data_IF_447504604058
#
_entry.id   IF_447504604058
#
_cell.length_a   1.000
_cell.length_b   1.000
_cell.length_c   1.000
_cell.angle_alpha   90.00
_cell.angle_beta   90.00
_cell.angle_gamma   90.00
#
_symmetry.space_group_name_H-M   'P 1'
#
loop_
_entity.id
_entity.type
_entity.pdbx_description
1 polymer ?
#
# COMPACT_ATOMS: atom_id res chain seq x y z
N UNK A 1 7.05 8.34 11.95
CA UNK A 1 6.76 7.48 12.67
C UNK A 1 6.85 6.36 11.95
N UNK A 2 7.52 5.30 12.30
CA UNK A 2 7.83 4.19 11.96
C UNK A 2 6.69 2.84 11.86
N UNK A 3 6.60 2.46 10.96
CA UNK A 3 5.69 1.36 11.20
C UNK A 3 5.71 -0.16 11.10
N UNK A 4 5.15 -1.33 12.04
CA UNK A 4 6.04 -2.39 12.22
C UNK A 4 5.57 -2.99 11.35
N UNK A 5 6.24 -3.48 10.12
CA UNK A 5 5.32 -4.41 9.28
C UNK A 5 4.56 -5.93 9.71
N UNK A 6 4.98 -6.63 10.47
CA UNK A 6 5.11 -7.55 11.46
C UNK A 6 3.47 -7.41 11.75
N UNK A 7 2.93 -6.52 12.15
CA UNK A 7 1.02 -5.83 12.40
C UNK A 7 0.63 -6.20 11.28
N UNK A 8 0.87 -6.38 10.00
CA UNK A 8 0.26 -5.88 8.83
C UNK A 8 -0.12 -7.48 8.20
N UNK A 9 -1.01 -8.30 8.27
CA UNK A 9 -1.07 -9.81 7.93
C UNK A 9 -1.87 -9.67 6.34
N UNK A 10 -2.59 -8.18 5.70
CA UNK A 10 -2.97 -8.18 4.60
C UNK A 10 -2.41 -7.13 3.53
N UNK A 11 -2.18 -7.61 2.66
CA UNK A 11 -1.85 -6.19 1.66
C UNK A 11 -2.89 -6.26 0.27
N UNK A 12 -3.00 -4.81 0.50
CA UNK A 12 -4.21 -4.79 -0.61
C UNK A 12 -3.40 -3.83 -1.68
N UNK A 13 -3.12 -4.18 -2.94
CA UNK A 13 -2.41 -4.48 -4.45
C UNK A 13 -3.50 -3.10 -4.98
N UNK A 14 -3.01 -2.03 -5.73
CA UNK A 14 -4.28 -1.34 -5.80
C UNK A 14 -3.26 -0.20 -6.75
N UNK A 15 -2.69 -0.91 -7.73
CA UNK A 15 -1.60 0.28 -8.88
C UNK A 15 -2.36 1.18 -9.31
N UNK A 16 -3.27 1.54 -9.88
CA UNK A 16 -3.91 2.91 -9.91
C UNK A 16 -4.27 3.84 -8.96
N UNK A 17 -4.26 4.76 -9.14
CA UNK A 17 -4.18 6.07 -8.16
C UNK A 17 -5.99 6.00 -7.90
N UNK A 18 -6.89 5.81 -8.71
CA UNK A 18 -8.54 5.48 -8.20
C UNK A 18 -8.89 4.16 -7.42
N UNK A 19 -8.02 3.03 -7.87
CA UNK A 19 -7.95 1.76 -7.02
C UNK A 19 -7.52 2.59 -5.52
N UNK A 20 -6.88 2.68 -5.34
CA UNK A 20 -5.79 3.09 -3.80
C UNK A 20 -6.69 4.07 -3.35
N UNK A 21 -7.20 5.08 -4.05
CA UNK A 21 -8.66 5.95 -3.47
C UNK A 21 -9.51 5.31 -3.08
N UNK A 22 -9.93 4.78 -4.00
CA UNK A 22 -11.33 3.71 -3.48
C UNK A 22 -10.69 2.60 -2.25
N UNK A 23 -9.73 1.92 -1.78
CA UNK A 23 -9.50 1.61 -0.61
C UNK A 23 -9.28 2.15 0.55
N UNK A 24 -8.47 3.09 0.50
CA UNK A 24 -8.51 4.44 1.20
C UNK A 24 -9.83 4.49 2.02
N UNK A 25 -10.96 4.80 1.06
CA UNK A 25 -11.94 4.80 1.37
C UNK A 25 -12.92 3.89 2.36
N UNK A 26 -11.88 3.03 2.21
CA UNK A 26 -12.71 2.02 2.79
C UNK A 26 -12.03 1.24 3.98
N UNK A 27 -10.74 2.14 4.44
CA UNK A 27 -10.69 2.13 5.79
C UNK A 27 -11.22 2.57 7.15
N UNK A 28 -11.30 1.90 8.08
CA UNK A 28 -12.04 1.92 9.22
C UNK A 28 -10.99 3.36 9.72
N UNK A 29 -9.84 3.02 9.80
CA UNK A 29 -9.05 3.97 10.66
C UNK A 29 -7.57 3.98 9.93
N UNK A 30 -6.83 5.19 9.76
CA UNK A 30 -6.10 5.27 9.20
C UNK A 30 -4.58 5.43 9.77
N UNK A 31 -3.44 4.46 9.67
CA UNK A 31 -2.61 4.89 10.54
C UNK A 31 -1.12 5.75 10.06
N UNK A 32 -1.19 6.93 10.60
CA UNK A 32 -0.11 7.47 9.88
C UNK A 32 1.49 7.34 10.22
N UNK A 33 2.24 6.50 9.24
CA UNK A 33 3.48 6.61 9.57
C UNK A 33 4.49 6.12 8.17
N UNK A 34 5.56 5.61 7.95
CA UNK A 34 6.10 4.98 6.93
C UNK A 34 6.63 3.46 7.31
N UNK A 35 6.66 2.38 6.26
CA UNK A 35 7.20 1.77 6.76
C UNK A 35 8.72 1.54 6.16
N UNK A 36 9.67 1.07 6.87
CA UNK A 36 11.24 1.23 6.04
C UNK A 36 11.51 0.46 4.86
N UNK A 37 11.43 1.12 3.70
CA UNK A 37 11.58 0.85 2.78
C UNK A 37 13.01 0.81 1.57
N UNK A 38 13.67 0.42 1.09
CA UNK A 38 14.88 0.05 0.34
C UNK A 38 14.97 1.01 -0.52
N UNK A 39 16.04 1.51 -1.03
CA UNK A 39 16.44 2.29 -2.60
C UNK A 39 15.95 1.31 -3.62
N UNK A 40 14.46 1.61 -4.30
CA UNK A 40 14.19 1.12 -5.61
C UNK A 40 12.97 0.74 -4.92
N UNK A 41 12.41 0.54 -3.93
CA UNK A 41 10.80 0.13 -3.47
C UNK A 41 10.01 1.76 -3.58
N UNK A 42 9.92 2.49 -4.66
CA UNK A 42 9.22 3.69 -5.25
C UNK A 42 7.30 3.59 -4.99
N UNK A 43 7.03 2.23 -4.25
CA UNK A 43 5.78 1.90 -3.50
C UNK A 43 5.32 3.05 -3.01
N UNK A 44 3.95 3.34 -3.04
CA UNK A 44 3.44 4.69 -1.78
C UNK A 44 2.50 3.50 -1.14
N UNK A 45 3.40 3.62 0.18
CA UNK A 45 2.30 2.01 1.53
C UNK A 45 1.77 3.17 2.00
N UNK A 46 0.11 2.89 1.96
CA UNK A 46 -0.38 3.10 3.09
C UNK A 46 -0.76 2.40 4.36
N UNK A 47 -1.37 2.96 5.49
CA UNK A 47 -1.78 1.62 5.99
C UNK A 47 -2.72 2.02 7.09
N UNK A 48 -3.71 1.04 7.31
CA UNK A 48 -4.74 1.30 8.15
C UNK A 48 -5.75 0.09 8.80
N UNK A 49 -6.88 -0.20 9.13
CA UNK A 49 -7.40 -0.95 9.37
C UNK A 49 -8.83 -1.02 8.90
N UNK A 50 -9.29 -2.62 8.41
CA UNK A 50 -10.73 -3.11 7.88
C UNK A 50 -11.44 -3.92 8.86
N UNK A 51 -12.55 -3.36 9.10
CA UNK A 51 -12.96 -4.25 9.87
C UNK A 51 -12.22 -5.20 10.85
N UNK A 52 -11.53 -4.65 11.93
CA UNK A 52 -10.04 -4.89 12.81
C UNK A 52 -9.03 -5.81 12.24
N UNK A 53 -9.27 -5.76 10.75
CA UNK A 53 -7.37 -6.58 10.03
C UNK A 53 -6.63 -4.98 10.09
N UNK A 54 -5.75 -5.02 10.20
CA UNK A 54 -4.97 -4.13 9.84
C UNK A 54 -4.01 -4.89 8.31
N UNK A 55 -4.39 -3.10 7.28
CA UNK A 55 -4.02 -3.55 5.72
C UNK A 55 -3.39 -2.24 5.29
N UNK A 56 -2.54 -3.00 4.79
CA UNK A 56 -1.62 -2.38 4.47
C UNK A 56 -1.96 -2.47 2.44
N UNK A 57 -2.09 -1.05 1.84
CA UNK A 57 -2.57 -0.27 0.72
C UNK A 57 -0.99 0.09 -0.31
N UNK A 58 -1.17 -0.68 -1.04
CA UNK A 58 0.44 -0.52 -2.41
C UNK A 58 -0.37 0.06 -3.22
N UNK A 59 0.65 0.76 -4.16
CA UNK A 59 -0.15 1.87 -5.28
C UNK A 59 1.40 1.85 -5.69
N UNK A 60 1.30 2.25 -7.17
CA UNK A 60 2.53 2.85 -7.70
C UNK A 60 2.92 4.10 -7.90
N UNK A 61 3.65 4.58 -7.77
CA UNK A 61 3.70 6.19 -8.12
C UNK A 61 3.28 6.67 -8.94
N UNK A 62 2.45 7.94 -9.36
CA UNK A 62 2.36 8.22 -10.54
C UNK A 62 3.25 8.72 -11.63
N UNK A 63 2.63 8.31 -13.18
CA UNK A 63 3.80 7.87 -14.10
C UNK A 63 4.51 6.65 -14.24
N UNK A 64 4.22 5.84 -13.56
CA UNK A 64 4.59 4.58 -14.26
C UNK A 64 3.86 3.75 -15.16
N UNK A 65 4.71 3.40 -16.20
CA UNK A 65 3.60 2.07 -17.49
C UNK A 65 3.21 1.54 -16.51
N UNK A 66 1.71 1.21 -17.12
CA UNK A 66 0.77 0.72 -16.48
C UNK A 66 1.12 -1.36 -17.34
N UNK A 67 0.88 -2.29 -16.56
CA UNK A 67 1.12 -3.84 -16.79
C UNK A 67 1.73 -4.60 -15.91
N UNK A 68 1.26 -6.00 -16.37
CA UNK A 68 1.60 -7.27 -15.34
C UNK A 68 3.32 -7.09 -14.64
N UNK A 69 4.12 -6.28 -15.50
CA UNK A 69 5.51 -5.95 -14.58
C UNK A 69 5.59 -5.19 -13.45
N UNK A 70 5.32 -4.14 -14.04
CA UNK A 70 4.57 -3.29 -13.06
C UNK A 70 4.01 -3.85 -11.64
N UNK A 71 2.92 -4.59 -11.74
CA UNK A 71 2.48 -5.13 -10.89
C UNK A 71 2.97 -6.20 -9.63
N UNK A 72 3.88 -7.11 -10.50
CA UNK A 72 4.68 -7.89 -9.81
C UNK A 72 5.42 -7.15 -9.07
N UNK A 73 6.58 -6.13 -9.55
CA UNK A 73 7.08 -5.32 -8.59
C UNK A 73 6.86 -4.71 -7.40
N UNK A 74 5.62 -4.44 -7.05
CA UNK A 74 4.98 -4.31 -6.17
C UNK A 74 4.56 -5.66 -5.09
N UNK A 75 4.63 -6.98 -5.46
CA UNK A 75 4.73 -8.07 -4.28
C UNK A 75 5.74 -8.97 -4.39
N UNK A 76 6.84 -8.01 -4.76
CA UNK A 76 8.78 -8.87 -5.16
C UNK A 76 8.94 -8.71 -3.68
#
# INVERSE_FOLDING_TARGET
>A
MALDPARYSIAWIAPLPIEARAAMCLLDREYVGRFPMQRGDDYVFQAGEVCGHNVVIATLPAGQSYGNGSAAALVA
#
